data_IF_431957678225
#
_entry.id   IF_431957678225
#
_cell.length_a   1.000
_cell.length_b   1.000
_cell.length_c   1.000
_cell.angle_alpha   90.00
_cell.angle_beta   90.00
_cell.angle_gamma   90.00
#
_symmetry.space_group_name_H-M   'P 1'
#
loop_
_entity.id
_entity.type
_entity.pdbx_description
1 polymer ?
#
# COMPACT_ATOMS: atom_id res chain seq x y z
N UNK A 1 43.45 26.55 1.17
CA UNK A 1 42.14 25.80 1.44
C UNK A 1 41.33 24.75 1.26
N UNK A 2 41.98 23.67 1.20
CA UNK A 2 41.04 22.61 0.48
C UNK A 2 40.06 22.09 1.62
N UNK A 3 39.26 22.28 1.18
CA UNK A 3 38.14 22.14 2.31
C UNK A 3 37.39 20.61 1.98
N UNK A 4 37.64 19.46 3.02
CA UNK A 4 37.41 18.30 2.93
C UNK A 4 35.78 18.04 3.22
N UNK A 5 35.20 18.63 2.58
CA UNK A 5 33.36 18.54 2.87
C UNK A 5 32.40 18.35 1.51
N UNK A 6 33.14 17.39 0.77
CA UNK A 6 32.40 16.65 -0.10
C UNK A 6 31.40 15.30 0.14
N UNK A 7 31.97 14.26 1.06
CA UNK A 7 31.79 13.62 1.26
C UNK A 7 30.29 12.93 2.27
N UNK A 8 30.58 14.14 3.18
CA UNK A 8 29.42 13.90 4.37
C UNK A 8 28.01 14.91 3.72
N UNK A 9 27.77 16.00 2.90
CA UNK A 9 27.07 16.31 2.05
C UNK A 9 25.85 15.72 1.10
N UNK A 10 26.40 14.86 0.45
CA UNK A 10 25.63 14.05 -0.66
C UNK A 10 25.07 12.90 -0.06
N UNK A 11 25.08 11.97 1.14
CA UNK A 11 24.18 11.64 1.33
C UNK A 11 22.92 11.96 1.72
N UNK A 12 23.04 13.08 2.56
CA UNK A 12 21.94 13.73 2.99
C UNK A 12 20.94 14.30 1.81
N UNK A 13 21.44 14.97 0.83
CA UNK A 13 21.14 15.57 -0.10
C UNK A 13 20.55 14.43 -1.31
N UNK A 14 20.82 13.25 -1.27
CA UNK A 14 20.54 11.76 -1.69
C UNK A 14 18.80 11.37 -1.32
N UNK A 15 18.89 11.50 0.06
CA UNK A 15 18.07 11.06 0.99
C UNK A 15 17.01 12.34 0.97
N UNK A 16 17.29 13.13 0.99
CA UNK A 16 15.92 14.23 0.12
C UNK A 16 15.33 14.29 -0.56
N UNK A 17 16.51 14.10 -1.79
CA UNK A 17 15.88 13.69 -3.11
C UNK A 17 15.24 12.31 -3.07
N UNK A 18 15.20 11.35 -2.59
CA UNK A 18 14.45 10.01 -2.70
C UNK A 18 13.35 10.82 -1.48
N UNK A 19 13.11 11.30 -1.00
CA UNK A 19 11.86 11.46 0.03
C UNK A 19 11.13 12.51 -1.23
N UNK A 20 11.35 13.37 -1.61
CA UNK A 20 10.59 14.27 -2.91
C UNK A 20 10.29 13.58 -3.63
N UNK A 21 11.09 12.71 -4.57
CA UNK A 21 10.92 11.83 -5.34
C UNK A 21 9.77 10.74 -5.09
N UNK A 22 10.02 10.47 -3.83
CA UNK A 22 8.78 8.95 -3.55
C UNK A 22 7.69 9.83 -3.21
N UNK A 23 7.37 10.95 -2.51
CA UNK A 23 5.86 11.80 -2.24
C UNK A 23 5.63 12.09 -3.54
N UNK A 24 6.19 12.49 -4.46
CA UNK A 24 5.62 12.94 -6.24
C UNK A 24 5.13 11.56 -6.49
N UNK A 25 5.99 10.85 -6.51
CA UNK A 25 6.00 9.04 -7.15
C UNK A 25 3.90 8.41 -6.49
N UNK A 26 4.24 8.82 -5.11
CA UNK A 26 2.36 8.46 -4.49
C UNK A 26 1.57 9.36 -5.12
N UNK A 27 1.78 10.48 -5.43
CA UNK A 27 0.86 11.60 -5.64
C UNK A 27 0.24 11.54 -7.04
N UNK A 28 1.33 11.34 -7.95
CA UNK A 28 0.96 10.50 -9.02
C UNK A 28 0.36 9.49 -9.87
N UNK A 29 0.56 8.21 -8.69
CA UNK A 29 0.04 6.47 -8.57
C UNK A 29 -1.13 7.14 -7.65
N UNK A 30 -1.76 8.28 -7.12
CA UNK A 30 -2.80 8.17 -6.39
C UNK A 30 -3.90 8.90 -7.53
N UNK A 31 -3.31 9.48 -8.49
CA UNK A 31 -4.22 10.64 -9.52
C UNK A 31 -4.32 9.62 -10.63
N UNK A 32 -3.45 8.50 -10.97
CA UNK A 32 -3.31 7.51 -11.70
C UNK A 32 -4.56 6.46 -11.64
N UNK A 33 -4.67 5.98 -9.98
CA UNK A 33 -5.75 4.98 -9.50
C UNK A 33 -6.91 5.94 -9.57
N UNK A 34 -7.58 7.38 -9.22
CA UNK A 34 -8.47 7.57 -9.07
C UNK A 34 -9.36 7.57 -10.58
N UNK A 35 -8.55 7.61 -11.41
CA UNK A 35 -8.66 7.66 -12.41
C UNK A 35 -10.29 6.56 -13.09
N UNK A 36 -9.65 5.48 -13.13
CA UNK A 36 -10.63 3.96 -13.34
C UNK A 36 -11.40 3.53 -12.80
N UNK A 37 -11.07 3.78 -11.11
CA UNK A 37 -11.98 3.62 -9.73
C UNK A 37 -13.69 4.89 -9.44
N UNK A 38 -12.95 5.99 -10.52
CA UNK A 38 -14.29 6.55 -10.21
C UNK A 38 -14.57 7.45 -9.03
N UNK A 39 -13.71 7.38 -8.01
CA UNK A 39 -12.97 7.74 -6.78
C UNK A 39 -12.55 8.01 -6.13
N UNK A 40 -12.50 9.02 -5.15
CA UNK A 40 -11.24 9.29 -4.35
C UNK A 40 -10.76 8.64 -3.05
N UNK A 41 -11.82 7.76 -2.45
CA UNK A 41 -11.50 7.01 -1.23
C UNK A 41 -10.91 5.72 -1.90
N UNK A 42 -11.43 4.63 -2.73
CA UNK A 42 -10.72 3.50 -3.23
C UNK A 42 -8.87 3.81 -3.44
N UNK A 43 -8.77 4.66 -4.27
CA UNK A 43 -7.16 4.86 -3.70
C UNK A 43 -6.75 5.57 -2.72
N UNK A 44 -7.13 5.94 -1.60
CA UNK A 44 -6.49 5.89 -0.25
C UNK A 44 -6.73 4.62 0.67
N UNK A 45 -7.56 4.00 -0.10
CA UNK A 45 -7.11 2.26 0.70
C UNK A 45 -6.53 1.52 -0.08
N UNK A 46 -6.03 1.65 -1.37
CA UNK A 46 -5.23 1.15 -1.57
C UNK A 46 -4.05 1.44 -1.27
N UNK A 47 -3.67 2.74 -0.97
CA UNK A 47 -2.43 3.11 -0.79
C UNK A 47 -2.16 3.24 1.15
N UNK A 48 -3.47 3.03 1.76
CA UNK A 48 -2.82 2.86 3.26
C UNK A 48 -2.18 1.41 3.41
N UNK A 49 -1.91 0.40 2.84
CA UNK A 49 -1.33 -0.65 3.28
C UNK A 49 -0.14 -0.22 2.82
N UNK A 50 0.67 0.92 2.32
CA UNK A 50 1.83 1.49 2.09
C UNK A 50 2.66 1.17 3.58
N UNK A 51 2.26 2.23 4.19
CA UNK A 51 2.78 2.13 6.04
C UNK A 51 3.01 0.75 6.29
N UNK A 52 2.28 -0.49 6.31
CA UNK A 52 2.26 -1.15 6.99
C UNK A 52 3.42 -2.07 6.35
N UNK A 53 3.73 -2.17 4.91
CA UNK A 53 5.12 -2.53 4.44
C UNK A 53 5.79 -2.27 5.02
N UNK A 54 6.13 -1.01 5.49
CA UNK A 54 7.18 -0.06 6.07
C UNK A 54 7.54 -0.49 7.02
N UNK A 55 6.35 -0.86 8.21
CA UNK A 55 6.65 -1.29 9.22
C UNK A 55 7.06 -3.14 9.38
N UNK A 56 6.68 -3.94 8.18
CA UNK A 56 7.69 -5.05 8.45
C UNK A 56 8.59 -5.06 7.70
N UNK A 57 9.35 -4.29 6.90
CA UNK A 57 10.81 -3.68 6.57
C UNK A 57 11.45 -3.38 7.88
N UNK A 58 11.00 -2.49 8.61
CA UNK A 58 11.71 -2.35 9.78
C UNK A 58 12.53 -3.51 10.87
N UNK A 59 11.19 -3.73 10.56
CA UNK A 59 11.03 -5.02 11.76
C UNK A 59 12.50 -6.12 11.41
N UNK A 60 12.04 -6.54 9.84
CA UNK A 60 13.01 -7.30 9.50
C UNK A 60 14.54 -6.78 9.40
N UNK A 61 14.69 -5.64 9.56
CA UNK A 61 16.13 -5.12 9.81
C UNK A 61 16.68 -5.23 11.43
N UNK A 62 15.28 -5.08 12.20
CA UNK A 62 15.52 -5.11 13.76
C UNK A 62 16.03 -6.54 14.15
N UNK A 63 15.41 -7.83 13.23
CA UNK A 63 15.38 -9.07 13.55
C UNK A 63 16.70 -9.39 12.84
N UNK A 64 17.43 -8.94 11.89
CA UNK A 64 18.52 -9.28 10.65
C UNK A 64 19.48 -8.51 11.45
N UNK A 65 19.87 -7.54 12.48
CA UNK A 65 20.83 -7.20 12.80
C UNK A 65 21.58 -5.93 12.18
N UNK A 66 20.76 -5.45 11.00
CA UNK A 66 21.03 -5.01 9.58
C UNK A 66 20.65 -3.22 9.94
N UNK A 67 21.23 -2.49 9.93
CA UNK A 67 21.25 -1.01 9.93
C UNK A 67 20.18 -0.18 8.39
N UNK A 68 19.30 0.40 9.55
CA UNK A 68 18.52 0.88 8.32
C UNK A 68 18.86 2.14 7.42
N UNK A 69 19.42 1.74 6.20
CA UNK A 69 20.57 2.92 5.61
C UNK A 69 19.05 3.55 4.48
N UNK A 70 20.28 4.55 3.58
CA UNK A 70 19.72 4.82 2.36
C UNK A 70 19.16 3.65 1.39
N UNK A 71 19.92 2.34 1.32
CA UNK A 71 19.46 1.34 0.00
C UNK A 71 18.62 0.73 0.94
N UNK A 72 17.68 0.58 2.13
CA UNK A 72 16.78 -0.02 3.05
C UNK A 72 15.62 0.94 2.55
N UNK A 73 16.00 2.28 2.14
CA UNK A 73 14.81 3.16 1.56
C UNK A 73 14.79 3.09 0.31
N UNK A 74 15.81 2.75 -0.34
CA UNK A 74 15.20 2.16 -2.01
C UNK A 74 14.32 0.53 -2.28
N UNK A 75 14.62 0.04 -1.35
CA UNK A 75 13.66 -1.44 -0.95
C UNK A 75 12.39 -1.14 -0.52
N UNK A 76 12.35 0.19 0.05
CA UNK A 76 10.92 0.71 0.50
C UNK A 76 10.33 1.21 -0.77
N UNK A 77 10.99 1.81 -1.34
CA UNK A 77 10.08 2.35 -2.70
C UNK A 77 9.51 1.45 -3.41
N UNK A 78 10.69 0.50 -3.67
CA UNK A 78 10.20 -0.71 -4.25
C UNK A 78 8.95 -1.53 -3.52
N UNK A 79 9.21 -1.66 -2.16
CA UNK A 79 8.34 -2.55 -1.50
C UNK A 79 6.69 -1.85 -1.71
N UNK A 80 6.59 -0.48 -2.05
CA UNK A 80 5.60 0.48 -1.87
C UNK A 80 4.80 0.11 -3.10
N UNK A 81 5.45 0.04 -4.19
CA UNK A 81 4.67 -0.40 -5.75
C UNK A 81 4.11 -1.75 -6.09
N UNK A 82 4.87 -2.86 -5.01
CA UNK A 82 4.59 -4.37 -5.52
C UNK A 82 3.19 -3.89 -4.02
N UNK A 83 3.15 -3.80 -3.02
CA UNK A 83 1.93 -3.40 -2.08
C UNK A 83 0.95 -2.79 -2.95
N UNK A 84 0.83 -1.51 -3.72
CA UNK A 84 -0.26 -0.93 -4.36
C UNK A 84 -0.48 -1.92 -5.47
N UNK A 85 0.18 -2.81 -6.34
CA UNK A 85 -0.43 -3.47 -7.14
C UNK A 85 -1.18 -4.66 -6.61
N UNK A 86 -0.71 -5.40 -5.88
CA UNK A 86 -1.45 -6.26 -4.89
C UNK A 86 -3.08 -5.94 -4.21
N UNK A 87 -2.94 -4.82 -3.54
CA UNK A 87 -3.83 -4.15 -2.81
C UNK A 87 -4.94 -3.62 -4.08
N UNK A 88 -4.47 -3.15 -5.23
CA UNK A 88 -5.02 -2.44 -6.22
C UNK A 88 -6.16 -4.18 -6.71
N UNK A 89 -5.42 -4.86 -7.45
CA UNK A 89 -5.67 -5.94 -8.05
C UNK A 89 -6.71 -6.60 -6.76
N UNK A 90 -6.81 -6.44 -5.31
CA UNK A 90 -7.61 -6.98 -4.54
C UNK A 90 -9.21 -6.33 -4.80
N UNK A 91 -9.04 -5.07 -4.63
CA UNK A 91 -9.96 -3.80 -4.51
C UNK A 91 -10.41 -4.52 -6.30
N UNK A 92 -9.82 -3.95 -7.28
CA UNK A 92 -10.27 -4.41 -8.42
C UNK A 92 -11.60 -5.48 -8.33
N UNK A 93 -11.32 -6.59 -7.90
CA UNK A 93 -11.67 -7.69 -7.87
C UNK A 93 -13.19 -7.85 -6.82
N UNK A 94 -13.22 -6.98 -5.73
CA UNK A 94 -14.13 -6.78 -4.67
C UNK A 94 -15.19 -6.03 -5.69
N UNK A 95 -15.35 -4.67 -6.62
CA UNK A 95 -16.19 -4.00 -7.08
C UNK A 95 -16.25 -5.19 -8.75
N UNK A 96 -15.49 -6.17 -9.21
CA UNK A 96 -16.32 -6.61 -9.95
C UNK A 96 -17.30 -7.61 -9.50
N UNK A 97 -17.28 -7.52 -8.38
CA UNK A 97 -17.56 -8.87 -7.47
C UNK A 97 -19.24 -8.19 -7.54
N UNK A 98 -19.26 -7.10 -6.80
CA UNK A 98 -19.94 -6.20 -6.30
C UNK A 98 -20.83 -5.87 -7.60
N UNK A 99 -20.26 -5.38 -8.86
CA UNK A 99 -20.99 -4.96 -9.86
C UNK A 99 -21.76 -6.41 -10.26
N UNK A 100 -21.43 -7.25 -10.20
CA UNK A 100 -22.09 -8.58 -10.96
C UNK A 100 -23.23 -8.58 -9.82
N UNK A 101 -23.62 -8.15 -9.02
CA UNK A 101 -25.02 -8.10 -8.54
C UNK A 101 -24.89 -8.68 -7.03
N UNK A 102 -23.76 -9.09 -6.35
CA UNK A 102 -23.46 -9.47 -5.19
C UNK A 102 -23.47 -8.88 -3.83
N UNK A 103 -24.10 -8.98 -2.69
CA UNK A 103 -23.59 -8.24 -1.82
C UNK A 103 -22.28 -7.91 -1.56
N UNK A 104 -22.14 -6.50 -0.95
CA UNK A 104 -20.93 -6.04 -0.41
C UNK A 104 -19.93 -7.06 0.01
N UNK A 105 -20.38 -7.94 1.13
CA UNK A 105 -19.72 -8.68 2.69
C UNK A 105 -19.35 -10.05 1.64
N UNK A 106 -20.65 -10.13 0.52
CA UNK A 106 -19.97 -11.79 -0.23
C UNK A 106 -19.08 -11.54 -1.10
N UNK A 107 -19.55 -10.30 -2.02
CA UNK A 107 -18.14 -9.73 -2.61
C UNK A 107 -16.97 -9.90 -2.44
N UNK A 108 -16.71 -9.21 -1.30
CA UNK A 108 -15.19 -8.99 -0.29
C UNK A 108 -14.87 -10.67 0.05
N UNK A 109 -15.75 -11.40 0.67
CA UNK A 109 -15.50 -13.02 0.68
C UNK A 109 -15.05 -13.95 -0.36
N UNK A 110 -15.85 -13.57 -1.67
CA UNK A 110 -15.19 -13.89 -2.93
C UNK A 110 -14.28 -13.56 -3.38
N UNK A 111 -14.16 -12.28 -3.54
CA UNK A 111 -12.59 -11.65 -3.66
C UNK A 111 -11.54 -12.04 -3.03
N UNK A 112 -11.78 -11.98 -1.96
CA UNK A 112 -10.51 -12.69 -0.58
C UNK A 112 -10.01 -14.33 -1.28
N UNK A 113 -11.36 -14.84 -1.15
CA UNK A 113 -10.76 -16.84 -1.71
C UNK A 113 -10.06 -16.56 -2.45
N UNK A 114 -10.62 -15.57 -3.71
CA UNK A 114 -10.17 -15.92 -5.20
C UNK A 114 -9.03 -15.86 -5.60
N UNK A 115 -8.12 -14.31 -4.85
CA UNK A 115 -6.98 -13.80 -4.99
C UNK A 115 -6.69 -13.98 -4.56
N UNK A 116 -6.58 -14.89 -2.93
CA UNK A 116 -5.29 -15.25 -1.55
C UNK A 116 -4.32 -16.01 -2.64
N UNK A 117 -4.62 -17.05 -3.10
CA UNK A 117 -3.73 -17.82 -4.02
C UNK A 117 -2.84 -17.15 -5.14
N UNK A 118 -3.33 -15.99 -5.82
CA UNK A 118 -2.27 -15.49 -6.97
C UNK A 118 -1.66 -14.57 -5.84
N UNK A 119 -2.01 -13.56 -4.90
CA UNK A 119 -1.33 -12.99 -4.42
C UNK A 119 -0.46 -13.46 -3.46
N UNK A 120 -0.70 -15.01 -2.94
CA UNK A 120 0.36 -15.79 -1.89
C UNK A 120 1.71 -15.98 -3.12
N UNK A 121 1.13 -16.44 -4.46
CA UNK A 121 2.44 -16.60 -5.30
C UNK A 121 3.27 -15.62 -5.42
N UNK A 122 2.87 -14.19 -6.11
CA UNK A 122 3.71 -13.04 -6.24
C UNK A 122 4.58 -12.73 -5.16
N UNK A 123 3.90 -13.19 -4.07
CA UNK A 123 4.86 -12.97 -2.55
C UNK A 123 5.57 -13.34 -2.44
N UNK A 124 5.33 -15.03 -2.72
CA UNK A 124 6.52 -16.05 -2.47
C UNK A 124 7.91 -15.90 -3.35
N UNK A 125 6.78 -15.63 -4.54
CA UNK A 125 8.58 -15.54 -5.95
C UNK A 125 8.84 -14.19 -6.02
N UNK A 126 8.38 -13.34 -5.67
CA UNK A 126 9.04 -12.30 -4.68
C UNK A 126 10.52 -12.21 -4.54
N UNK A 127 9.63 -12.83 -2.76
CA UNK A 127 10.40 -12.93 -2.08
C UNK A 127 11.56 -14.31 -2.01
N UNK A 128 11.62 -15.09 -2.66
CA UNK A 128 12.35 -16.08 -3.03
C UNK A 128 13.23 -15.78 -4.16
N UNK A 129 12.68 -14.72 -4.87
CA UNK A 129 13.61 -13.97 -6.09
C UNK A 129 14.60 -13.06 -5.39
N UNK A 130 14.55 -12.43 -4.50
CA UNK A 130 15.15 -11.75 -3.93
C UNK A 130 16.33 -12.34 -2.53
N UNK A 131 15.59 -13.38 -2.11
CA UNK A 131 16.45 -14.50 -0.98
C UNK A 131 18.21 -14.72 -1.19
N UNK A 132 18.22 -15.05 -2.39
CA UNK A 132 19.74 -15.28 -2.88
C UNK A 132 20.32 -14.07 -2.41
N UNK A 133 19.85 -13.13 -2.77
CA UNK A 133 20.69 -11.73 -2.41
C UNK A 133 21.00 -11.50 -0.76
N UNK A 134 19.91 -11.64 -0.04
CA UNK A 134 19.71 -11.76 1.73
C UNK A 134 20.65 -12.66 2.13
N UNK A 135 21.12 -13.88 1.60
CA UNK A 135 22.20 -14.80 1.96
C UNK A 135 23.91 -14.44 1.28
N UNK A 136 24.01 -13.85 0.32
CA UNK A 136 24.86 -13.44 -0.38
C UNK A 136 25.94 -12.71 0.80
N UNK A 137 27.37 -13.12 0.96
CA UNK A 137 28.31 -12.79 1.77
C UNK A 137 29.15 -12.14 0.91
N UNK A 138 29.55 -11.96 -0.70
CA UNK A 138 30.34 -11.07 -0.88
C UNK A 138 30.11 -9.44 -0.57
N UNK A 139 31.65 -9.20 -0.12
CA UNK A 139 31.37 -7.80 -0.62
C UNK A 139 30.81 -6.53 -1.03
N UNK A 140 30.74 -7.06 -2.21
CA UNK A 140 29.63 -6.12 -3.40
C UNK A 140 28.74 -6.27 -3.01
N UNK A 141 28.09 -7.61 -2.72
CA UNK A 141 26.70 -7.48 -2.37
C UNK A 141 25.75 -7.03 -1.18
N UNK A 142 26.64 -7.27 -0.10
CA UNK A 142 26.88 -6.33 0.92
C UNK A 142 26.15 -4.92 1.15
N UNK A 143 26.24 -4.14 -0.06
CA UNK A 143 25.58 -3.01 -0.60
C UNK A 143 24.31 -3.30 -0.41
N UNK A 144 23.97 -4.27 -1.55
CA UNK A 144 22.43 -4.40 -1.52
C UNK A 144 21.27 -5.25 -1.02
N UNK A 145 22.04 -6.29 0.29
CA UNK A 145 21.42 -6.68 1.60
C UNK A 145 20.67 -5.50 1.81
N UNK A 146 20.56 -4.76 2.37
CA UNK A 146 19.89 -3.84 3.50
C UNK A 146 18.37 -3.45 2.47
N UNK A 147 18.41 -3.07 0.93
CA UNK A 147 17.46 -3.45 0.22
C UNK A 147 16.65 -4.84 -0.38
N UNK A 148 17.31 -5.73 -0.13
CA UNK A 148 16.84 -7.01 -0.70
C UNK A 148 15.68 -7.40 0.89
N UNK A 149 16.45 -6.96 1.56
CA UNK A 149 15.66 -7.14 3.33
C UNK A 149 14.47 -6.72 3.19
N UNK A 150 14.30 -4.93 3.13
CA UNK A 150 13.62 -4.24 2.94
C UNK A 150 12.70 -4.71 2.41
N UNK A 151 12.62 -5.35 0.92
CA UNK A 151 11.74 -5.23 -0.30
C UNK A 151 11.25 -6.84 0.29
N UNK A 152 12.09 -7.88 0.63
CA UNK A 152 11.61 -9.08 0.90
C UNK A 152 10.89 -9.44 2.05
N UNK A 153 11.26 -9.22 3.19
CA UNK A 153 10.12 -9.23 3.76
C UNK A 153 9.25 -8.16 4.32
N UNK A 154 9.24 -6.96 3.72
CA UNK A 154 8.20 -6.10 3.94
C UNK A 154 6.87 -6.57 3.13
N UNK A 155 7.63 -7.40 1.79
CA UNK A 155 6.43 -7.36 0.88
C UNK A 155 5.82 -8.83 1.79
N UNK A 156 6.58 -9.71 2.28
CA UNK A 156 6.13 -11.23 3.18
C UNK A 156 4.85 -10.22 4.40
N UNK A 157 5.14 -9.48 5.15
CA UNK A 157 4.30 -9.21 6.17
C UNK A 157 3.13 -8.03 5.25
N UNK A 158 3.66 -7.43 4.50
CA UNK A 158 2.45 -6.58 3.97
C UNK A 158 1.70 -7.34 3.13
N UNK A 159 1.85 -8.21 2.48
CA UNK A 159 1.00 -9.35 2.17
C UNK A 159 -0.36 -9.79 3.36
N UNK A 160 -0.08 -10.26 4.33
CA UNK A 160 -0.33 -10.11 5.48
C UNK A 160 -1.50 -9.45 5.92
N UNK A 161 -1.25 -8.22 6.03
CA UNK A 161 -1.45 -7.75 6.26
C UNK A 161 -2.56 -7.05 5.48
N UNK A 162 -2.15 -6.57 3.72
CA UNK A 162 -3.59 -6.48 2.88
C UNK A 162 -4.42 -7.03 2.56
N UNK A 163 -4.40 -8.50 2.89
CA UNK A 163 -5.51 -9.43 2.87
C UNK A 163 -6.35 -9.50 4.09
N UNK A 164 -5.98 -8.47 5.48
CA UNK A 164 -6.97 -8.37 5.78
C UNK A 164 -7.70 -6.80 5.81
N UNK A 165 -6.67 -5.83 6.08
CA UNK A 165 -6.58 -4.24 5.58
C UNK A 165 -7.58 -3.59 4.92
N UNK A 166 -7.62 -4.38 3.23
CA UNK A 166 -8.05 -3.73 2.24
C UNK A 166 -9.40 -4.17 2.61
N UNK A 167 -9.91 -5.42 2.95
CA UNK A 167 -11.35 -5.85 3.02
C UNK A 167 -12.13 -5.31 4.21
N UNK A 168 -11.59 -5.16 5.54
CA UNK A 168 -11.92 -4.10 6.12
C UNK A 168 -12.01 -2.54 6.26
N UNK A 169 -11.22 -1.96 5.14
CA UNK A 169 -11.68 -0.50 4.78
C UNK A 169 -12.64 -0.75 3.55
N UNK A 170 -12.80 -1.64 2.78
CA UNK A 170 -13.87 -1.62 2.02
C UNK A 170 -15.00 -1.91 2.52
N UNK A 171 -15.36 -2.88 3.34
CA UNK A 171 -16.41 -2.49 4.04
C UNK A 171 -16.88 -1.34 4.73
N UNK A 172 -15.92 -0.91 6.21
CA UNK A 172 -16.09 0.31 6.49
C UNK A 172 -16.84 1.33 5.49
N UNK A 173 -16.09 1.94 4.05
CA UNK A 173 -16.47 2.64 3.34
C UNK A 173 -17.83 2.48 2.59
N UNK A 174 -18.44 1.17 2.48
CA UNK A 174 -19.22 0.54 2.09
C UNK A 174 -20.40 1.58 3.10
N UNK A 175 -20.39 1.03 4.37
CA UNK A 175 -21.28 1.45 5.54
C UNK A 175 -21.50 2.66 5.98
N UNK A 176 -20.25 3.23 5.97
CA UNK A 176 -19.86 4.89 6.00
C UNK A 176 -20.92 5.77 4.86
N UNK A 177 -20.78 5.26 3.71
CA UNK A 177 -21.37 5.70 2.55
C UNK A 177 -23.29 5.49 2.34
N UNK A 178 -23.48 4.30 3.36
CA UNK A 178 -24.87 3.58 3.68
C UNK A 178 -25.57 4.67 4.07
N UNK A 179 -24.61 4.92 5.64
CA UNK A 179 -25.36 5.83 6.75
C UNK A 179 -25.23 7.16 5.98
N UNK A 180 -24.35 7.81 5.25
CA UNK A 180 -24.72 8.67 4.67
C UNK A 180 -25.72 9.46 4.01
N UNK A 181 -26.21 8.70 3.32
CA UNK A 181 -27.37 8.35 2.07
C UNK A 181 -28.45 8.08 2.91
N UNK A 182 -28.73 7.47 3.61
CA UNK A 182 -29.89 7.35 4.71
C UNK A 182 -30.07 8.79 5.25
N UNK A 183 -28.73 9.63 6.26
CA UNK A 183 -28.98 10.52 6.80
C UNK A 183 -29.75 11.95 5.67
N UNK A 184 -29.00 11.51 4.59
CA UNK A 184 -29.36 12.48 3.24
C UNK A 184 -30.93 12.54 3.04
N UNK A 185 -31.01 11.54 2.76
CA UNK A 185 -32.69 11.17 2.39
C UNK A 185 -33.61 11.54 3.83
N UNK A 186 -33.43 10.76 4.88
CA UNK A 186 -34.24 11.72 6.16
C UNK A 186 -34.03 13.24 6.17
N UNK A 187 -32.98 13.80 6.07
CA UNK A 187 -33.31 15.48 6.15
C UNK A 187 -33.83 15.63 5.28
N UNK A 188 -33.83 15.17 3.60
CA UNK A 188 -34.49 15.98 2.54
C UNK A 188 -35.99 15.10 2.94
N UNK A 189 -36.56 14.71 2.99
CA UNK A 189 -38.00 14.22 3.76
C UNK A 189 -38.09 14.79 4.46
N UNK A 190 -37.99 15.47 6.01
CA UNK A 190 -37.97 16.03 7.27
C UNK A 190 -38.20 17.38 6.53
N UNK A 191 -37.29 17.81 5.51
CA UNK A 191 -37.37 19.29 4.57
C UNK A 191 -38.80 19.53 3.96
N UNK A 192 -38.96 18.52 3.15
CA UNK A 192 -40.20 18.31 2.78
C UNK A 192 -41.69 18.29 3.34
N UNK A 193 -41.45 17.45 4.48
CA UNK A 193 -43.00 17.69 5.45
C UNK A 193 -42.67 18.64 6.19
N UNK A 194 -42.01 19.49 6.22
CA UNK A 194 -42.44 20.87 6.76
C UNK A 194 -43.33 22.04 6.17
N UNK A 195 -44.65 21.88 6.28
CA UNK A 195 -45.27 22.72 5.60
C UNK A 195 -44.98 24.05 5.57
N UNK A 196 -44.73 24.86 4.59
CA UNK A 196 -44.84 26.51 4.38
C UNK A 196 -45.91 26.88 5.37
N UNK A 197 -45.69 27.28 6.62
CA UNK A 197 -46.58 28.02 7.10
C UNK A 197 -46.40 29.73 7.03
N UNK A 198 -46.99 30.18 5.49
CA UNK A 198 -47.01 31.87 5.22
C UNK A 198 -48.39 31.84 6.07
#
# INVERSE_FOLDING_TARGET
RYGFGGAQRDPARALGGLIRGFIRALFVLYTLLASPFGSYVEPLIIMAAVPFGFIGAVFSHLFMGIDFGMLSMFGLVGLSGVVVNDSLVLLDFVNAEHQSGKPMDEAILSAAKIRFRPILLTTLTTFLGVFPMIIERSVQAQFLVPMAVSLGFGVLFATVVIMVLVPALTMLQHDALGRFRVRKQRREAIRQAKPEVA
#
